data_IF_308282251599
#
_entry.id   IF_308282251599
#
_cell.length_a   1.000
_cell.length_b   1.000
_cell.length_c   1.000
_cell.angle_alpha   90.00
_cell.angle_beta   90.00
_cell.angle_gamma   90.00
#
_symmetry.space_group_name_H-M   'P 1'
#
loop_
_entity.id
_entity.type
_entity.pdbx_description
1 polymer ?
#
# COMPACT_ATOMS: atom_id res chain seq x y z
N UNK A 1 14.59 3.94 -14.95
CA UNK A 1 13.74 4.99 -14.55
C UNK A 1 13.33 4.79 -13.21
N UNK A 2 13.37 5.92 -12.33
CA UNK A 2 12.84 5.45 -10.71
C UNK A 2 11.48 5.70 -10.28
N UNK A 3 11.40 4.97 -9.45
CA UNK A 3 9.37 5.55 -9.64
C UNK A 3 9.29 6.82 -8.96
N UNK A 4 9.66 7.54 -8.59
CA UNK A 4 9.57 8.68 -8.67
C UNK A 4 9.25 9.78 -9.78
N UNK A 5 10.50 9.37 -10.65
CA UNK A 5 10.89 9.90 -11.61
C UNK A 5 9.28 9.20 -12.65
N UNK A 6 8.87 8.44 -12.94
CA UNK A 6 7.75 7.77 -13.37
C UNK A 6 6.37 8.59 -13.17
N UNK A 7 5.88 8.71 -11.67
CA UNK A 7 5.19 9.61 -11.31
C UNK A 7 4.74 10.63 -11.55
N UNK A 8 6.45 11.63 -12.07
CA UNK A 8 6.43 13.14 -12.30
C UNK A 8 6.38 12.82 -14.15
N UNK A 9 6.96 11.86 -14.76
CA UNK A 9 6.02 11.94 -16.16
C UNK A 9 4.96 11.88 -16.58
N UNK A 10 4.20 10.47 -15.40
CA UNK A 10 2.72 10.39 -15.86
C UNK A 10 1.58 10.85 -15.12
N UNK A 11 1.91 11.92 -13.91
CA UNK A 11 2.02 13.44 -13.79
C UNK A 11 1.39 14.95 -14.98
N UNK A 12 2.61 14.54 -15.73
CA UNK A 12 2.46 15.46 -17.23
C UNK A 12 1.91 14.83 -18.52
N UNK A 13 1.76 13.57 -18.46
CA UNK A 13 0.81 13.16 -19.13
C UNK A 13 -0.37 12.89 -18.93
N UNK A 14 -0.55 12.92 -17.59
CA UNK A 14 -2.45 13.23 -17.40
C UNK A 14 -2.57 14.82 -17.81
N UNK A 15 -1.64 15.78 -17.37
CA UNK A 15 -1.93 16.77 -17.98
C UNK A 15 -2.15 17.37 -19.16
N UNK A 16 -1.12 16.39 -20.67
CA UNK A 16 -1.26 16.57 -21.74
C UNK A 16 -2.52 16.00 -22.04
N UNK A 17 -2.90 14.82 -21.74
CA UNK A 17 -4.67 13.95 -21.60
C UNK A 17 -5.55 14.68 -21.27
N UNK A 18 -5.31 16.11 -20.60
CA UNK A 18 -6.47 16.39 -20.24
C UNK A 18 -7.16 15.52 -18.81
N UNK A 19 -6.82 14.55 -18.19
CA UNK A 19 -7.12 13.95 -16.84
C UNK A 19 -6.74 14.50 -15.92
N UNK A 20 -7.41 15.72 -15.62
CA UNK A 20 -7.40 16.85 -14.59
C UNK A 20 -7.03 16.32 -13.01
N UNK A 21 -8.24 14.94 -12.67
CA UNK A 21 -8.13 14.43 -11.61
C UNK A 21 -6.54 13.89 -11.27
N UNK A 22 -6.51 12.61 -12.30
CA UNK A 22 -5.28 12.05 -12.04
C UNK A 22 -3.96 12.89 -11.54
N UNK A 23 -3.82 14.16 -12.44
CA UNK A 23 -2.69 15.06 -12.79
C UNK A 23 -2.92 15.47 -11.39
N UNK A 24 -3.58 16.33 -10.53
CA UNK A 24 -3.39 16.42 -9.50
C UNK A 24 -3.51 15.44 -8.70
N UNK A 25 -3.73 14.11 -8.31
CA UNK A 25 -3.24 12.98 -7.63
C UNK A 25 -2.11 13.04 -7.84
N UNK A 26 -1.27 12.59 -9.11
CA UNK A 26 0.05 12.19 -9.33
C UNK A 26 0.59 13.43 -8.96
N UNK A 27 0.43 14.57 -9.44
CA UNK A 27 1.38 15.84 -8.72
C UNK A 27 1.88 15.80 -7.06
N UNK A 28 0.29 15.68 -6.48
CA UNK A 28 0.43 15.93 -4.91
C UNK A 28 1.42 14.63 -4.44
N UNK A 29 1.44 13.29 -4.49
CA UNK A 29 1.85 12.48 -4.63
C UNK A 29 3.75 12.27 -5.06
N UNK A 30 3.54 12.73 -6.19
CA UNK A 30 5.06 13.49 -6.45
C UNK A 30 6.07 14.06 -5.66
N UNK A 31 5.14 15.21 -4.88
CA UNK A 31 5.65 16.39 -4.34
C UNK A 31 6.09 15.52 -2.72
N UNK A 32 5.13 14.88 -2.15
CA UNK A 32 5.56 14.69 -1.40
C UNK A 32 6.23 13.41 -0.98
N UNK A 33 6.93 12.34 -1.70
CA UNK A 33 8.07 11.91 -2.48
C UNK A 33 9.06 12.23 -2.38
N UNK A 34 8.82 13.32 -3.43
CA UNK A 34 10.44 13.77 -3.52
C UNK A 34 10.72 14.60 -2.55
N UNK A 35 9.81 15.42 -1.43
CA UNK A 35 10.03 15.91 -0.12
C UNK A 35 11.32 15.30 0.73
N UNK A 36 10.62 13.42 0.93
CA UNK A 36 11.59 12.76 1.65
C UNK A 36 13.39 12.71 1.10
N UNK A 37 13.78 12.42 0.25
CA UNK A 37 15.20 12.95 -0.42
C UNK A 37 15.55 14.17 -0.01
N UNK A 38 15.19 15.24 -0.06
CA UNK A 38 15.13 16.56 0.38
C UNK A 38 15.48 16.86 1.01
N UNK A 39 14.51 15.94 1.90
CA UNK A 39 14.78 16.67 3.87
C UNK A 39 15.71 16.11 4.39
N UNK A 40 16.30 14.80 3.75
CA UNK A 40 17.25 13.77 4.01
C UNK A 40 18.80 14.29 3.37
N UNK A 41 18.85 15.54 3.43
CA UNK A 41 20.20 16.04 3.32
C UNK A 41 20.04 16.78 1.20
N UNK A 42 19.10 16.88 0.75
CA UNK A 42 18.95 17.19 -0.55
C UNK A 42 19.73 15.69 -1.50
N UNK A 43 19.15 14.79 -1.30
CA UNK A 43 19.27 13.93 -1.93
C UNK A 43 18.03 13.26 -2.61
N UNK A 44 18.08 12.11 -3.52
CA UNK A 44 17.57 11.04 -4.33
C UNK A 44 16.43 10.48 -3.53
N UNK A 45 15.43 10.62 -3.15
CA UNK A 45 14.00 9.45 -2.43
C UNK A 45 14.89 8.31 -3.38
N UNK A 46 14.51 7.16 -2.79
CA UNK A 46 14.72 5.79 -3.29
C UNK A 46 13.39 5.36 -3.50
N UNK A 47 13.65 4.13 -4.10
CA UNK A 47 12.38 3.51 -4.81
C UNK A 47 11.33 3.07 -3.39
N UNK A 48 12.26 2.83 -2.51
CA UNK A 48 11.41 1.84 -1.46
C UNK A 48 10.42 3.04 -0.76
N UNK A 49 11.24 4.55 -0.43
CA UNK A 49 10.77 5.12 0.40
C UNK A 49 9.49 6.20 -0.45
N UNK A 50 9.39 5.96 -2.27
CA UNK A 50 8.91 6.30 -2.65
C UNK A 50 7.35 5.19 -2.53
N UNK A 51 7.87 3.91 -2.63
CA UNK A 51 6.60 2.91 -2.50
C UNK A 51 5.95 2.88 -1.22
N UNK A 52 6.80 3.41 -0.05
CA UNK A 52 6.07 3.52 1.34
C UNK A 52 5.56 4.98 1.34
N UNK A 53 5.23 5.61 0.78
CA UNK A 53 4.74 7.04 0.84
C UNK A 53 2.80 6.62 -0.34
N UNK A 54 3.49 5.59 -1.25
CA UNK A 54 2.15 5.24 -2.35
C UNK A 54 1.41 5.02 -1.41
N UNK A 55 1.64 3.40 -0.65
CA UNK A 55 1.32 2.74 0.57
C UNK A 55 0.74 3.76 1.26
N UNK A 56 1.06 4.40 2.43
CA UNK A 56 0.71 5.69 3.16
C UNK A 56 -0.63 6.32 2.27
N UNK A 57 -0.42 7.06 1.04
CA UNK A 57 -1.41 7.56 0.30
C UNK A 57 -2.83 6.45 0.71
N UNK A 58 -2.70 5.46 -0.06
CA UNK A 58 -3.67 4.46 -0.35
C UNK A 58 -4.17 3.50 1.12
N UNK A 59 -3.64 3.88 2.24
CA UNK A 59 -3.96 3.77 3.32
C UNK A 59 -4.89 4.89 3.78
N UNK A 60 -4.68 5.85 3.69
CA UNK A 60 -4.86 7.41 4.47
C UNK A 60 -6.31 7.36 2.99
N UNK A 61 -6.78 7.17 1.87
CA UNK A 61 -7.51 7.27 0.92
C UNK A 61 -8.42 5.79 1.49
N UNK A 62 -8.30 4.54 1.85
CA UNK A 62 -9.15 4.01 2.28
C UNK A 62 -9.52 4.36 3.94
N UNK A 63 -9.05 5.13 4.55
CA UNK A 63 -9.54 5.68 5.57
C UNK A 63 -10.59 6.15 5.79
N UNK A 64 -10.49 6.89 4.73
CA UNK A 64 -11.42 8.03 4.30
C UNK A 64 -12.71 7.71 4.00
N UNK A 65 -12.54 6.29 2.76
CA UNK A 65 -13.84 5.92 2.77
C UNK A 65 -14.26 5.27 3.35
N UNK A 66 -14.21 4.50 4.49
CA UNK A 66 -14.71 4.19 5.46
C UNK A 66 -15.60 5.53 6.27
N UNK A 67 -15.22 6.40 6.54
CA UNK A 67 -15.57 7.37 7.01
C UNK A 67 -16.95 8.09 5.99
N UNK A 68 -16.70 8.07 4.85
CA UNK A 68 -17.62 8.29 3.84
C UNK A 68 -18.85 6.86 3.51
N UNK A 69 -18.73 5.93 4.15
CA UNK A 69 -19.36 4.72 3.38
C UNK A 69 -20.70 4.65 3.27
N UNK A 70 -21.12 5.23 4.33
CA UNK A 70 -22.92 5.47 4.50
C UNK A 70 -23.33 6.74 4.49
N UNK A 71 -22.37 7.39 3.41
CA UNK A 71 -22.98 8.78 2.86
C UNK A 71 -24.22 8.88 2.02
N UNK A 72 -25.45 9.78 1.69
CA UNK A 72 -26.52 9.59 1.06
C UNK A 72 -26.38 10.91 0.58
N UNK A 73 -25.79 11.96 0.95
CA UNK A 73 -25.60 12.93 -0.07
C UNK A 73 -24.51 13.23 -1.23
N UNK A 74 -25.18 13.34 -1.92
CA UNK A 74 -24.27 13.54 -3.16
C UNK A 74 -22.78 14.04 -3.36
N UNK A 75 -22.22 15.22 -2.43
CA UNK A 75 -21.13 15.66 -2.36
C UNK A 75 -20.64 14.57 -1.37
N UNK A 76 -20.73 13.99 -0.24
CA UNK A 76 -19.92 13.23 -0.05
C UNK A 76 -20.03 11.57 -0.63
N UNK A 77 -21.14 11.52 -1.32
CA UNK A 77 -20.53 10.40 -2.67
C UNK A 77 -19.77 11.00 -3.28
N UNK A 78 -20.04 11.59 -3.86
CA UNK A 78 -18.51 12.36 -5.22
C UNK A 78 -17.36 12.38 -4.10
N UNK A 79 -17.25 12.33 -3.17
CA UNK A 79 -15.84 12.35 -2.37
C UNK A 79 -15.10 10.93 -2.40
N UNK A 80 -16.36 10.22 -1.96
CA UNK A 80 -15.74 8.29 -1.55
C UNK A 80 -15.38 7.81 -2.71
N UNK A 81 -16.06 8.43 -4.09
CA UNK A 81 -15.61 7.92 -5.36
C UNK A 81 -15.16 9.07 -6.06
N UNK A 82 -14.12 10.37 -5.82
CA UNK A 82 -12.59 10.15 -5.87
C UNK A 82 -11.62 9.83 -5.20
N UNK A 83 -11.90 9.19 -3.72
CA UNK A 83 -11.02 8.63 -3.33
C UNK A 83 -10.75 7.22 -3.51
N UNK A 84 -11.79 6.58 -4.12
CA UNK A 84 -11.92 5.17 -4.97
C UNK A 84 -10.61 4.93 -6.25
N UNK A 85 -11.09 6.22 -6.73
CA UNK A 85 -10.05 6.32 -8.40
C UNK A 85 -8.79 6.78 -7.89
N UNK A 86 -8.30 7.33 -6.93
CA UNK A 86 -6.81 7.91 -6.61
C UNK A 86 -6.40 6.51 -5.48
N UNK A 87 -6.99 5.68 -5.32
CA UNK A 87 -6.55 4.25 -4.35
C UNK A 87 -6.18 3.30 -5.74
N UNK A 88 -7.12 3.63 -7.06
CA UNK A 88 -6.88 2.72 -8.38
C UNK A 88 -5.41 3.34 -9.01
N UNK A 89 -5.56 4.69 -8.86
CA UNK A 89 -4.39 5.31 -9.30
C UNK A 89 -2.95 4.90 -8.62
N UNK A 90 -3.13 5.08 -7.78
CA UNK A 90 -1.75 4.97 -6.41
C UNK A 90 -1.18 3.31 -6.78
N UNK A 91 -2.17 2.52 -6.79
CA UNK A 91 -1.94 0.77 -7.11
C UNK A 91 -1.17 0.72 -7.87
N UNK A 92 -1.27 1.08 -9.05
CA UNK A 92 -0.59 1.34 -10.73
C UNK A 92 1.09 1.55 -10.23
N UNK A 93 1.58 2.00 -9.15
CA UNK A 93 2.72 2.19 -8.58
C UNK A 93 3.15 1.31 -7.83
N UNK A 94 2.33 0.38 -7.73
CA UNK A 94 3.64 -1.08 -6.51
C UNK A 94 3.28 -1.96 -7.26
N UNK A 95 3.86 -3.02 -6.65
CA UNK A 95 3.38 -4.06 -7.23
C UNK A 95 2.24 -4.83 -6.51
N UNK A 96 1.73 -5.96 -7.75
CA UNK A 96 0.61 -6.48 -7.16
C UNK A 96 0.86 -6.99 -5.94
N UNK A 97 0.09 -6.65 -4.44
CA UNK A 97 -0.30 -6.63 -3.60
C UNK A 97 -0.75 -8.34 -3.35
N UNK A 98 -0.49 -8.84 -2.18
CA UNK A 98 -1.40 -9.90 -2.06
C UNK A 98 -2.96 -9.79 -1.67
N UNK A 99 -3.58 -10.46 -2.29
CA UNK A 99 -4.86 -10.19 -1.73
C UNK A 99 -5.60 -10.89 -0.32
N UNK A 100 -6.55 -10.65 0.36
CA UNK A 100 -6.82 -11.48 2.35
C UNK A 100 -6.76 -13.14 1.55
N UNK A 101 -7.04 -13.36 0.39
CA UNK A 101 -6.81 -15.09 0.54
C UNK A 101 -5.79 -15.55 0.08
N UNK A 102 -4.67 -14.92 -0.72
CA UNK A 102 -3.54 -15.24 -1.05
C UNK A 102 -2.66 -15.20 0.10
N UNK A 103 -2.56 -13.69 0.79
CA UNK A 103 -2.04 -13.49 1.69
C UNK A 103 -2.55 -14.71 3.53
N UNK A 104 -3.61 -15.20 3.15
CA UNK A 104 -4.22 -16.29 4.15
C UNK A 104 -2.96 -17.50 4.18
N UNK A 105 -3.49 -17.59 2.37
CA UNK A 105 -2.83 -19.24 2.20
C UNK A 105 -0.95 -19.18 2.34
N UNK A 106 -0.65 -18.06 2.20
CA UNK A 106 0.84 -17.40 2.39
C UNK A 106 1.68 -17.74 3.17
N UNK A 107 0.88 -17.31 4.55
CA UNK A 107 1.09 -17.24 6.16
C UNK A 107 0.73 -18.49 6.65
N UNK A 108 0.04 -19.41 6.25
CA UNK A 108 -0.84 -20.62 6.65
C UNK A 108 0.62 -21.89 6.05
N UNK A 109 1.29 -21.54 4.72
CA UNK A 109 2.34 -22.55 4.33
C UNK A 109 3.44 -21.82 5.17
N UNK A 110 3.76 -20.51 5.46
CA UNK A 110 5.33 -20.64 6.58
C UNK A 110 4.65 -21.19 7.74
N UNK A 111 3.56 -21.18 8.61
CA UNK A 111 3.00 -21.86 9.71
C UNK A 111 3.29 -23.77 9.77
N UNK A 112 3.15 -24.00 8.61
CA UNK A 112 3.18 -25.41 8.65
C UNK A 112 4.27 -25.88 8.59
N UNK A 113 5.10 -24.67 7.99
CA UNK A 113 6.82 -25.33 7.89
C UNK A 113 7.42 -25.10 9.20
N UNK A 114 7.17 -24.76 10.28
CA UNK A 114 7.37 -24.46 11.57
C UNK A 114 7.43 -25.74 12.29
N UNK A 115 8.60 -25.60 13.00
CA UNK A 115 9.12 -27.06 14.04
C UNK A 115 8.23 -26.74 15.22
N UNK A 116 7.64 -25.93 15.62
CA UNK A 116 6.99 -25.15 16.64
C UNK A 116 5.98 -24.23 16.63
N UNK A 117 4.46 -24.48 16.47
CA UNK A 117 3.63 -23.80 16.31
C UNK A 117 3.12 -22.68 17.60
N UNK A 118 3.51 -21.60 17.96
CA UNK A 118 3.78 -20.73 18.93
C UNK A 118 3.71 -19.56 18.75
N UNK A 119 2.73 -18.35 19.41
CA UNK A 119 3.25 -17.01 19.77
C UNK A 119 4.15 -16.50 19.56
N UNK A 120 5.60 -17.33 19.93
CA UNK A 120 7.01 -16.56 19.68
C UNK A 120 7.25 -16.40 18.27
N UNK A 121 6.41 -17.39 17.67
CA UNK A 121 7.21 -17.39 16.29
C UNK A 121 6.66 -16.22 15.18
N UNK A 122 5.81 -15.40 15.53
CA UNK A 122 5.22 -14.74 15.00
C UNK A 122 6.91 -13.66 14.28
N UNK A 123 7.74 -13.07 14.50
CA UNK A 123 9.06 -13.04 14.63
C UNK A 123 9.26 -13.80 12.99
N UNK A 124 9.55 -14.89 13.45
CA UNK A 124 9.75 -15.89 12.36
C UNK A 124 8.73 -15.97 10.50
N UNK A 125 7.68 -16.18 11.47
CA UNK A 125 6.80 -15.70 10.23
C UNK A 125 6.85 -14.78 9.30
N UNK A 126 6.88 -13.28 10.00
CA UNK A 126 6.83 -12.24 9.30
C UNK A 126 8.24 -12.17 8.57
N UNK A 127 9.41 -12.51 8.97
CA UNK A 127 10.88 -12.68 8.55
C UNK A 127 10.07 -13.50 7.09
N UNK A 128 9.89 -14.71 6.97
CA UNK A 128 9.56 -15.36 6.18
C UNK A 128 8.56 -15.25 4.83
N UNK A 129 7.68 -14.63 5.73
CA UNK A 129 6.57 -13.86 4.14
C UNK A 129 7.08 -12.76 3.66
N UNK A 130 8.38 -11.86 4.50
CA UNK A 130 8.96 -10.99 3.87
C UNK A 130 9.88 -11.11 2.59
N UNK A 131 10.67 -12.58 3.09
CA UNK A 131 11.88 -12.64 2.27
C UNK A 131 10.89 -13.35 0.84
N UNK A 132 9.42 -13.80 1.29
CA UNK A 132 9.28 -14.40 -0.34
C UNK A 132 8.63 -13.39 -0.90
N UNK A 133 7.86 -12.85 -0.23
CA UNK A 133 6.61 -11.95 -0.83
C UNK A 133 7.01 -10.21 -0.84
N UNK A 134 8.00 -9.97 -0.48
CA UNK A 134 8.50 -8.72 -0.50
C UNK A 134 8.39 -7.85 0.58
N UNK A 135 7.59 -6.61 0.36
CA UNK A 135 6.60 -5.90 1.05
C UNK A 135 5.05 -5.91 0.46
N UNK A 136 4.76 -6.25 -0.43
CA UNK A 136 3.67 -6.41 -1.20
C UNK A 136 2.62 -6.94 -0.54
N UNK A 137 2.06 -6.64 0.54
CA UNK A 137 0.90 -7.24 1.81
C UNK A 137 0.37 -6.11 2.26
N UNK A 138 -0.78 -6.28 3.16
CA UNK A 138 -1.05 -5.60 4.01
C UNK A 138 0.04 -5.73 5.56
N UNK A 139 0.41 -4.79 5.99
CA UNK A 139 1.35 -5.88 7.19
C UNK A 139 0.34 -6.29 8.59
N UNK A 140 -0.61 -5.25 8.83
CA UNK A 140 -1.32 -5.16 9.38
C UNK A 140 -2.09 -6.49 9.35
N UNK A 141 -2.96 -6.51 8.58
CA UNK A 141 -3.57 -7.78 8.46
C UNK A 141 -2.46 -9.02 8.34
N UNK A 142 -1.47 -9.09 7.56
CA UNK A 142 -0.98 -9.96 7.79
C UNK A 142 -0.49 -10.41 9.39
N UNK A 143 -0.01 -9.49 10.32
CA UNK A 143 -0.25 -9.75 11.39
C UNK A 143 -1.04 -10.34 12.38
N UNK A 144 -2.11 -9.79 11.97
CA UNK A 144 -3.93 -10.56 12.70
C UNK A 144 -3.53 -12.35 12.46
N UNK A 145 -3.67 -12.23 11.01
CA UNK A 145 -3.45 -13.41 10.13
C UNK A 145 -2.78 -14.21 11.06
N UNK A 146 -1.22 -13.97 10.81
CA UNK A 146 -0.27 -14.95 11.44
C UNK A 146 -0.63 -14.90 12.95
N UNK A 147 -0.74 -13.84 13.72
CA UNK A 147 -1.64 -13.77 15.28
C UNK A 147 -2.55 -15.45 15.40
N UNK A 148 -3.68 -15.09 14.52
CA UNK A 148 -4.86 -16.28 14.23
C UNK A 148 -4.11 -17.72 14.08
N UNK A 149 -3.25 -17.87 12.66
CA UNK A 149 -2.92 -19.29 12.58
C UNK A 149 -1.77 -19.45 13.35
N UNK A 150 -1.15 -18.76 14.30
CA UNK A 150 0.14 -19.53 15.11
C UNK A 150 -0.86 -19.82 16.92
N UNK A 151 -2.65 -19.21 17.24
CA UNK A 151 -3.14 -19.30 18.36
C UNK A 151 -4.12 -20.74 18.02
N UNK A 152 -4.42 -21.28 16.84
CA UNK A 152 -5.41 -22.10 16.34
C UNK A 152 -4.72 -23.52 16.33
N UNK A 153 -3.50 -23.52 17.46
CA UNK A 153 -2.75 -24.84 17.30
C UNK A 153 -3.46 -25.29 18.72
N UNK A 154 -4.46 -25.91 19.26
CA UNK A 154 -4.92 -26.53 19.87
C UNK A 154 -5.37 -28.33 19.29
#
# INVERSE_FOLDING_TARGET
>A
MSLLQRIKDDSLQARKAKEAAKAATLTTLYSEAAMIGKNAGNRETTDEEVAATVKKFIKNAKEAIVVLENATDDARIAARDALRQEVSVYNAYLPQQLDHGQLTSAILGIVQGLAERSPKQMGAVMKALKEQHGTNYDGSAASAIAKEALASAS
#
